data_IF_555852128329
#
_entry.id   IF_555852128329
#
_cell.length_a   1.000
_cell.length_b   1.000
_cell.length_c   1.000
_cell.angle_alpha   90.00
_cell.angle_beta   90.00
_cell.angle_gamma   90.00
#
_symmetry.space_group_name_H-M   'P 1'
#
loop_
_entity.id
_entity.type
_entity.pdbx_description
1 polymer ?
#
# COMPACT_ATOMS: atom_id res chain seq x y z
N UNK A 1 1.50 5.83 22.89
CA UNK A 1 1.12 5.45 21.51
C UNK A 1 0.92 6.15 20.37
N UNK A 2 2.16 6.42 18.99
CA UNK A 2 2.13 7.87 18.47
C UNK A 2 0.71 7.82 17.55
N UNK A 3 0.45 8.39 16.90
CA UNK A 3 -1.14 8.55 16.08
C UNK A 3 -0.43 8.27 14.91
N UNK A 4 -0.96 7.24 13.85
CA UNK A 4 -0.31 6.61 12.78
C UNK A 4 -0.56 8.27 11.93
N UNK A 5 0.90 8.00 11.59
CA UNK A 5 1.21 9.43 10.36
C UNK A 5 0.77 9.29 9.05
N UNK A 6 0.39 10.62 8.05
CA UNK A 6 -0.19 10.40 7.12
C UNK A 6 0.81 9.95 5.97
N UNK A 7 0.77 9.73 5.01
CA UNK A 7 1.82 8.97 3.95
C UNK A 7 2.42 10.51 4.04
N UNK A 8 2.03 11.66 3.90
CA UNK A 8 2.65 12.55 3.44
C UNK A 8 4.23 13.11 5.11
N UNK A 9 3.16 12.97 5.71
CA UNK A 9 4.19 12.87 7.33
C UNK A 9 4.98 12.03 7.28
N UNK A 10 4.79 11.01 6.84
CA UNK A 10 5.61 9.39 6.79
C UNK A 10 6.90 10.02 6.11
N UNK A 11 6.81 9.95 4.85
CA UNK A 11 7.64 11.00 3.56
C UNK A 11 9.04 11.81 4.33
N UNK A 12 8.09 12.96 4.96
CA UNK A 12 8.67 13.87 5.29
C UNK A 12 9.51 14.04 6.49
N UNK A 13 9.43 12.40 7.30
CA UNK A 13 10.39 12.20 8.04
C UNK A 13 11.40 11.31 8.41
N UNK A 14 11.25 10.86 6.83
CA UNK A 14 12.52 9.77 6.24
C UNK A 14 14.19 10.15 6.45
N UNK A 15 13.73 11.51 6.03
CA UNK A 15 15.34 12.00 6.14
C UNK A 15 15.75 12.26 7.21
N UNK A 16 15.03 12.23 8.99
CA UNK A 16 15.66 12.30 9.96
C UNK A 16 15.18 11.68 11.15
N UNK A 17 14.73 10.57 10.85
CA UNK A 17 13.64 9.46 11.67
C UNK A 17 13.92 7.81 11.17
N UNK A 18 14.98 7.43 11.65
CA UNK A 18 14.93 5.95 11.51
C UNK A 18 13.74 5.08 11.85
N UNK A 19 13.01 5.34 13.06
CA UNK A 19 12.15 4.87 13.20
C UNK A 19 10.95 5.00 11.90
N UNK A 20 11.05 6.38 11.29
CA UNK A 20 10.22 6.30 10.36
C UNK A 20 10.24 5.18 8.80
N UNK A 21 11.37 4.79 8.78
CA UNK A 21 12.23 3.85 7.82
C UNK A 21 11.79 2.40 8.36
N UNK A 22 11.36 1.86 9.40
CA UNK A 22 10.76 0.65 10.04
C UNK A 22 9.32 0.96 9.44
N UNK A 23 8.27 2.16 9.78
CA UNK A 23 7.09 2.18 9.52
C UNK A 23 7.07 2.24 7.68
N UNK A 24 8.10 2.92 7.18
CA UNK A 24 8.04 3.01 5.76
C UNK A 24 8.14 1.19 5.06
N UNK A 25 9.57 0.66 5.71
CA UNK A 25 9.13 -0.72 5.24
C UNK A 25 8.29 -1.40 5.49
N UNK A 26 7.64 -1.86 6.94
CA UNK A 26 6.21 -2.84 6.92
C UNK A 26 5.44 -2.39 6.47
N UNK A 27 5.15 -0.93 5.86
CA UNK A 27 3.55 -0.70 5.04
C UNK A 27 3.94 -1.00 3.87
N UNK A 28 4.80 -1.44 3.03
CA UNK A 28 5.26 -1.73 1.38
C UNK A 28 5.68 -2.74 1.35
N UNK A 29 6.85 -3.46 1.92
CA UNK A 29 7.47 -4.79 2.04
C UNK A 29 6.65 -6.16 1.39
N UNK A 30 5.20 -5.86 1.61
CA UNK A 30 4.57 -7.52 1.16
C UNK A 30 3.61 -7.06 0.15
N UNK A 31 3.72 -5.79 -0.16
CA UNK A 31 3.29 -5.39 -1.47
C UNK A 31 3.84 -5.02 -2.78
N UNK A 32 5.13 -5.38 -2.27
CA UNK A 32 6.70 -5.36 -3.27
C UNK A 32 6.83 -6.76 -3.55
N UNK A 33 6.60 -7.68 -1.93
CA UNK A 33 6.51 -9.12 -2.43
C UNK A 33 5.44 -9.63 -3.15
N UNK A 34 4.29 -9.69 -3.35
CA UNK A 34 3.27 -9.60 -3.93
C UNK A 34 3.27 -9.29 -5.03
N UNK A 35 3.71 -8.03 -5.88
CA UNK A 35 3.84 -7.72 -7.11
C UNK A 35 5.20 -8.55 -8.08
N UNK A 36 6.12 -8.95 -6.71
CA UNK A 36 7.17 -10.19 -7.16
C UNK A 36 6.54 -11.44 -7.69
N UNK A 37 5.88 -11.63 -6.85
CA UNK A 37 5.08 -13.31 -6.88
C UNK A 37 3.85 -13.30 -8.73
N UNK A 38 3.46 -11.72 -8.67
CA UNK A 38 2.41 -11.41 -9.56
C UNK A 38 3.57 -11.66 -10.60
N UNK A 39 4.78 -11.73 -10.92
CA UNK A 39 5.57 -11.38 -12.07
C UNK A 39 6.22 -12.63 -11.74
N UNK A 40 6.22 -13.37 -11.29
CA UNK A 40 6.50 -14.96 -11.55
C UNK A 40 8.19 -15.43 -10.75
N UNK A 41 8.77 -14.21 -10.04
CA UNK A 41 9.44 -14.37 -8.79
C UNK A 41 9.63 -15.14 -7.75
N UNK A 42 11.09 -16.18 -7.32
CA UNK A 42 10.98 -16.69 -6.37
C UNK A 42 10.89 -16.07 -5.12
N UNK A 43 11.17 -16.75 -3.93
CA UNK A 43 10.89 -16.49 -2.74
C UNK A 43 12.35 -15.09 -2.41
N UNK A 44 13.71 -15.90 -3.06
CA UNK A 44 14.83 -15.16 -2.85
C UNK A 44 14.91 -13.69 -3.80
N UNK A 45 14.19 -14.06 -4.80
CA UNK A 45 13.89 -12.77 -5.79
C UNK A 45 13.16 -11.83 -5.58
N UNK A 46 11.95 -12.27 -4.71
CA UNK A 46 11.21 -10.95 -4.04
C UNK A 46 11.87 -10.76 -3.10
N UNK A 47 13.03 -11.43 -2.06
CA UNK A 47 14.07 -10.78 -0.93
C UNK A 47 14.40 -9.91 -1.42
N UNK A 48 15.54 -10.05 -2.72
CA UNK A 48 16.80 -9.04 -3.41
C UNK A 48 15.63 -7.78 -3.83
N UNK A 49 14.26 -8.16 -4.54
CA UNK A 49 13.10 -6.82 -4.62
C UNK A 49 13.43 -6.02 -3.93
N UNK A 50 13.06 -6.14 -2.98
CA UNK A 50 12.38 -5.54 -1.66
C UNK A 50 13.61 -4.74 -1.45
N UNK A 51 15.03 -5.39 -0.98
CA UNK A 51 16.22 -4.88 -0.82
C UNK A 51 16.68 -3.78 -1.87
N UNK A 52 16.14 -4.28 -3.23
CA UNK A 52 16.96 -3.28 -4.22
C UNK A 52 16.03 -2.03 -4.60
N UNK A 53 14.52 -2.03 -4.02
CA UNK A 53 13.85 -0.99 -3.83
C UNK A 53 13.74 0.24 -2.95
N UNK A 54 14.01 -0.93 -1.78
CA UNK A 54 14.45 -0.08 -0.27
C UNK A 54 15.31 0.56 -0.70
N UNK A 55 16.89 -0.01 -1.23
CA UNK A 55 18.18 0.80 -1.53
C UNK A 55 17.98 1.89 -2.33
N UNK A 56 17.48 1.78 -3.40
CA UNK A 56 17.47 2.65 -4.37
C UNK A 56 16.37 4.05 -4.16
N UNK A 57 15.47 3.53 -2.88
CA UNK A 57 14.53 4.85 -2.52
C UNK A 57 15.77 5.46 -1.73
N UNK A 58 16.08 4.55 -0.60
CA UNK A 58 17.05 5.28 0.25
C UNK A 58 17.90 6.24 -0.47
N UNK A 59 18.93 5.99 -1.52
CA UNK A 59 19.48 6.83 -1.79
C UNK A 59 18.86 8.18 -2.67
N UNK A 60 17.61 7.88 -3.04
CA UNK A 60 16.83 9.28 -3.14
C UNK A 60 16.39 10.04 -2.34
N UNK A 61 15.88 9.56 -1.04
CA UNK A 61 15.94 10.33 -0.06
C UNK A 61 17.01 11.31 0.86
N UNK A 62 18.36 10.14 0.67
CA UNK A 62 19.65 10.90 1.01
C UNK A 62 20.28 11.74 0.35
N UNK A 63 19.99 11.80 -1.12
CA UNK A 63 20.19 13.00 -1.83
C UNK A 63 19.31 14.21 -1.59
N UNK A 64 18.68 14.77 -0.64
CA UNK A 64 18.09 15.85 -0.56
C UNK A 64 16.74 16.12 -1.55
N UNK A 65 16.24 15.02 -1.42
CA UNK A 65 14.80 14.37 -1.55
C UNK A 65 13.43 14.95 -0.44
N UNK A 66 13.19 16.33 -1.02
CA UNK A 66 12.08 16.84 -0.47
C UNK A 66 10.87 16.24 -1.33
N UNK A 67 9.98 15.39 -0.78
CA UNK A 67 8.30 15.27 -1.24
C UNK A 67 7.59 16.40 -1.25
N UNK A 68 7.71 16.93 -2.74
CA UNK A 68 6.68 17.70 -2.78
C UNK A 68 5.83 17.48 -3.78
N UNK A 69 4.42 17.49 -3.25
CA UNK A 69 3.32 16.45 -3.38
C UNK A 69 2.52 17.39 -5.12
N UNK A 70 3.41 18.58 -5.43
CA UNK A 70 2.51 19.46 -6.53
C UNK A 70 3.62 18.76 -7.42
N UNK A 71 4.99 18.68 -7.40
CA UNK A 71 5.80 17.74 -8.72
C UNK A 71 5.37 16.73 -9.26
N UNK A 72 5.11 15.55 -7.94
CA UNK A 72 4.87 14.04 -8.55
C UNK A 72 3.90 13.73 -7.44
N UNK A 73 3.26 12.60 -7.49
CA UNK A 73 2.54 11.55 -6.70
C UNK A 73 3.58 10.54 -6.49
N UNK A 74 3.48 10.32 -4.81
CA UNK A 74 4.51 9.38 -4.45
C UNK A 74 4.14 7.95 -5.19
N UNK A 75 3.25 7.81 -5.01
CA UNK A 75 2.68 6.86 -5.87
C UNK A 75 3.13 6.25 -7.17
N UNK A 76 2.76 7.40 -7.96
CA UNK A 76 3.80 7.33 -9.43
C UNK A 76 5.15 6.90 -9.43
N UNK A 77 5.80 8.07 -8.44
CA UNK A 77 7.41 7.81 -8.63
C UNK A 77 7.68 6.32 -8.27
N UNK A 78 7.18 5.73 -6.82
CA UNK A 78 7.44 4.66 -6.61
C UNK A 78 6.96 3.93 -7.12
N UNK A 79 5.91 3.34 -7.90
CA UNK A 79 5.55 2.23 -9.00
C UNK A 79 6.35 2.17 -9.75
N UNK A 80 7.39 3.80 -10.40
CA UNK A 80 8.48 3.40 -11.40
C UNK A 80 9.52 2.60 -10.90
N UNK A 81 9.71 3.40 -9.97
CA UNK A 81 11.12 2.23 -9.02
C UNK A 81 10.87 1.07 -8.82
N UNK A 82 9.42 0.61 -8.18
CA UNK A 82 9.26 -1.09 -8.04
C UNK A 82 9.42 -1.97 -9.62
N UNK A 83 8.84 -1.08 -10.92
CA UNK A 83 8.99 -1.56 -11.90
C UNK A 83 10.43 -2.08 -12.37
N UNK A 84 10.73 -0.68 -12.51
CA UNK A 84 12.63 -0.59 -12.44
C UNK A 84 12.87 -1.60 -12.10
N UNK A 85 13.01 -1.87 -10.77
CA UNK A 85 13.61 -3.10 -9.91
C UNK A 85 12.84 -4.84 -10.20
N UNK A 86 11.44 -4.68 -11.04
CA UNK A 86 11.37 -6.03 -11.49
C UNK A 86 12.08 -6.12 -12.78
N UNK A 87 11.92 -5.07 -13.95
CA UNK A 87 12.70 -5.50 -15.14
C UNK A 87 13.75 -5.92 -14.56
N UNK A 88 14.81 -4.96 -14.21
CA UNK A 88 16.15 -5.75 -13.58
C UNK A 88 16.57 -6.87 -13.50
N UNK A 89 15.62 -7.87 -12.35
CA UNK A 89 15.66 -8.84 -11.90
C UNK A 89 15.62 -9.79 -13.27
N UNK A 90 13.98 -9.25 -13.65
CA UNK A 90 13.52 -10.43 -14.95
C UNK A 90 14.88 -10.49 -16.19
N UNK A 91 15.63 -9.41 -16.87
CA UNK A 91 16.62 -8.71 -17.32
C UNK A 91 17.80 -10.08 -16.59
N UNK A 92 17.83 -9.58 -15.86
CA UNK A 92 19.25 -10.56 -14.59
C UNK A 92 19.27 -12.02 -15.02
N UNK A 93 17.34 -12.24 -14.88
CA UNK A 93 17.55 -13.87 -14.78
C UNK A 93 17.50 -14.77 -16.38
N UNK A 94 17.33 -14.08 -17.24
CA UNK A 94 17.39 -14.00 -18.74
C UNK A 94 18.91 -13.92 -19.34
N UNK A 95 19.61 -13.24 -19.03
CA UNK A 95 20.99 -13.10 -18.74
C UNK A 95 21.51 -14.54 -18.52
N UNK A 96 21.25 -15.06 -17.62
CA UNK A 96 21.78 -16.22 -17.00
C UNK A 96 21.03 -17.52 -17.65
N UNK A 97 19.84 -17.77 -18.18
CA UNK A 97 19.55 -18.27 -19.00
C UNK A 97 20.02 -18.52 -20.05
N UNK A 98 20.24 -17.42 -21.19
CA UNK A 98 20.50 -16.99 -22.21
C UNK A 98 22.10 -17.13 -22.47
N UNK A 99 23.33 -17.27 -21.13
CA UNK A 99 24.33 -17.74 -21.13
C UNK A 99 24.51 -19.43 -21.39
N UNK A 100 23.19 -19.82 -21.52
CA UNK A 100 22.98 -21.53 -21.92
C UNK A 100 22.61 -21.60 -22.89
N UNK A 101 22.08 -20.38 -23.89
CA UNK A 101 21.61 -20.75 -25.24
C UNK A 101 21.73 -19.56 -26.24
N UNK A 102 22.56 -19.39 -27.08
CA UNK A 102 23.26 -18.48 -28.27
C UNK A 102 21.18 -17.89 -28.61
N UNK A 103 21.63 -17.03 -28.66
CA UNK A 103 20.66 -15.82 -29.81
C UNK A 103 19.13 -16.11 -29.08
N UNK A 104 18.88 -15.05 -28.66
CA UNK A 104 17.31 -14.59 -28.78
C UNK A 104 18.04 -12.47 -28.88
N UNK A 105 17.76 -11.47 -29.79
CA UNK A 105 17.79 -10.60 -29.93
C UNK A 105 17.05 -10.08 -28.75
N UNK A 106 16.87 -9.17 -27.75
CA UNK A 106 16.08 -8.34 -26.88
C UNK A 106 15.82 -6.99 -27.56
N UNK A 107 14.76 -6.94 -27.39
CA UNK A 107 14.21 -5.37 -27.76
C UNK A 107 14.11 -4.67 -26.58
N UNK A 108 14.57 -3.68 -26.75
CA UNK A 108 15.24 -2.86 -25.61
C UNK A 108 13.44 -1.56 -25.19
N UNK A 109 12.58 -2.16 -25.97
CA UNK A 109 11.76 -1.24 -26.02
C UNK A 109 10.69 -1.81 -24.79
N UNK A 110 10.46 -0.69 -23.78
CA UNK A 110 9.67 -0.25 -22.75
C UNK A 110 8.25 -0.96 -22.99
N UNK A 111 8.01 -2.39 -23.23
CA UNK A 111 6.25 -2.71 -23.47
C UNK A 111 5.31 -2.19 -22.51
N UNK A 112 4.26 -1.03 -22.81
CA UNK A 112 3.61 -1.22 -21.41
C UNK A 112 3.04 -2.73 -20.99
N UNK A 113 3.13 -2.68 -19.69
CA UNK A 113 2.50 -4.20 -19.03
C UNK A 113 1.37 -3.88 -18.34
N UNK A 114 0.38 -3.86 -18.81
CA UNK A 114 -0.41 -3.33 -18.79
C UNK A 114 -1.06 -3.83 -17.29
N UNK A 115 -1.18 -5.23 -16.92
CA UNK A 115 -1.80 -6.24 -16.23
C UNK A 115 -0.66 -5.65 -14.88
N UNK A 116 0.93 -5.64 -14.91
CA UNK A 116 1.48 -5.12 -14.02
C UNK A 116 1.13 -4.09 -13.25
N UNK A 117 0.62 -2.38 -14.65
CA UNK A 117 0.15 -1.82 -13.68
C UNK A 117 -1.29 -1.54 -13.17
N UNK A 118 -1.97 -2.89 -13.56
CA UNK A 118 -3.33 -2.60 -12.84
C UNK A 118 -2.97 -3.73 -11.57
N UNK A 119 -2.21 -4.70 -11.65
CA UNK A 119 -2.11 -4.84 -10.31
C UNK A 119 -0.90 -4.25 -9.24
N UNK A 120 -0.46 -3.25 -9.54
CA UNK A 120 0.43 -2.33 -9.04
C UNK A 120 -0.96 -1.62 -8.12
N UNK A 121 -1.70 -0.74 -9.68
CA UNK A 121 -3.04 -0.13 -8.51
C UNK A 121 -3.91 -0.84 -7.72
N UNK A 122 -4.36 -1.78 -7.77
CA UNK A 122 -4.95 -3.00 -6.77
C UNK A 122 -4.20 -2.80 -5.55
N UNK A 123 -2.89 -2.63 -5.32
CA UNK A 123 -1.53 -2.73 -4.03
C UNK A 123 -1.96 -1.39 -3.68
N UNK A 124 -2.02 -0.71 -4.28
CA UNK A 124 -2.10 1.19 -3.94
C UNK A 124 -3.29 0.81 -2.93
N UNK A 125 -4.91 0.33 -4.05
CA UNK A 125 -6.23 0.69 -3.10
C UNK A 125 -5.86 0.07 -1.88
N UNK A 126 -5.74 -1.45 -2.14
CA UNK A 126 -5.51 -1.84 -0.54
C UNK A 126 -4.59 -1.23 0.29
N UNK A 127 -3.61 -0.83 0.31
CA UNK A 127 -2.40 0.09 1.06
C UNK A 127 -3.89 1.00 1.51
N UNK A 128 -4.56 1.72 0.65
CA UNK A 128 -4.91 3.21 1.47
C UNK A 128 -6.09 2.35 1.82
N UNK A 129 -7.02 1.72 1.67
CA UNK A 129 -8.26 1.29 2.65
C UNK A 129 -7.82 0.42 3.87
N UNK A 130 -6.49 0.26 4.01
CA UNK A 130 -5.63 -0.40 5.52
C UNK A 130 -5.31 0.99 6.04
N UNK A 131 -5.13 2.02 5.51
CA UNK A 131 -5.05 3.48 5.80
C UNK A 131 -5.94 4.16 6.63
N UNK A 132 -6.93 4.04 5.63
CA UNK A 132 -8.66 4.39 6.01
C UNK A 132 -8.95 3.92 7.24
N UNK A 133 -8.46 2.64 7.07
CA UNK A 133 -9.32 1.53 8.32
C UNK A 133 -8.63 1.92 9.92
N UNK A 134 -7.54 1.94 9.71
CA UNK A 134 -6.39 2.47 11.01
C UNK A 134 -6.61 3.65 11.57
N UNK A 135 -6.71 5.10 10.23
CA UNK A 135 -7.53 5.99 11.14
C UNK A 135 -8.76 6.49 11.22
N UNK A 136 -9.36 5.24 10.66
CA UNK A 136 -10.89 5.45 11.23
C UNK A 136 -10.90 4.90 12.71
N UNK A 137 -10.23 3.67 13.00
CA UNK A 137 -10.06 2.96 14.65
C UNK A 137 -9.57 4.32 15.33
N UNK A 138 -8.72 4.92 15.01
CA UNK A 138 -8.69 6.35 15.63
C UNK A 138 -9.54 7.49 16.30
N UNK A 139 -10.39 7.56 15.33
CA UNK A 139 -11.74 8.55 15.48
C UNK A 139 -12.54 8.20 16.14
N UNK A 140 -12.55 6.83 16.41
CA UNK A 140 -13.73 6.19 17.46
C UNK A 140 -13.15 5.29 18.62
N UNK A 141 -13.94 5.33 19.47
CA UNK A 141 -13.60 4.71 20.62
C UNK A 141 -13.98 2.76 19.93
N UNK A 142 -13.01 1.99 20.98
CA UNK A 142 -12.79 0.71 20.86
C UNK A 142 -13.89 -0.26 20.44
N UNK A 143 -14.81 -0.17 20.89
CA UNK A 143 -16.03 -0.66 21.22
C UNK A 143 -17.24 -0.68 20.11
N UNK A 144 -16.70 0.82 19.40
CA UNK A 144 -17.55 1.39 18.52
C UNK A 144 -16.81 0.69 17.36
N UNK A 145 -15.61 1.12 17.07
CA UNK A 145 -14.91 0.37 16.16
C UNK A 145 -14.84 -1.19 15.89
N UNK A 146 -15.38 -2.08 16.76
CA UNK A 146 -15.20 -3.51 16.87
C UNK A 146 -16.61 -3.98 16.70
N UNK A 147 -17.49 -2.84 16.86
CA UNK A 147 -19.08 -2.83 16.36
C UNK A 147 -18.74 -2.99 15.24
N UNK A 148 -18.44 -1.95 14.13
CA UNK A 148 -17.93 -1.95 12.66
C UNK A 148 -17.50 -3.43 12.64
N UNK A 149 -16.34 -3.20 12.60
CA UNK A 149 -15.41 -4.22 12.38
C UNK A 149 -16.28 -5.88 11.78
N UNK A 150 -17.01 -5.90 13.35
CA UNK A 150 -17.67 -7.63 13.13
C UNK A 150 -19.08 -7.20 12.44
N UNK A 151 -19.66 -6.25 12.03
CA UNK A 151 -20.89 -6.40 11.48
C UNK A 151 -20.91 -5.91 10.08
N UNK A 152 -19.63 -4.93 9.75
CA UNK A 152 -19.94 -4.42 8.55
C UNK A 152 -18.38 -4.58 7.70
N UNK A 153 -17.71 -5.75 8.30
CA UNK A 153 -16.33 -5.75 7.57
C UNK A 153 -16.58 -8.01 7.79
N UNK A 154 -16.94 -8.50 8.46
CA UNK A 154 -16.84 -9.45 8.73
C UNK A 154 -18.03 -9.57 8.56
N UNK A 155 -19.40 -8.96 8.56
CA UNK A 155 -20.60 -9.54 7.98
C UNK A 155 -21.33 -10.53 9.06
N UNK A 156 -21.21 -10.19 10.57
CA UNK A 156 -21.82 -11.26 11.22
C UNK A 156 -22.66 -10.49 11.40
N UNK A 157 -23.87 -11.03 12.27
CA UNK A 157 -25.49 -11.26 12.24
C UNK A 157 -25.07 -10.19 13.56
N UNK A 158 -26.09 -8.72 13.67
CA UNK A 158 -25.85 -7.54 14.29
C UNK A 158 -26.54 -8.07 15.73
N UNK A 159 -27.47 -9.39 15.79
CA UNK A 159 -27.85 -9.77 16.93
C UNK A 159 -26.29 -10.22 17.43
N UNK A 160 -25.53 -11.57 17.05
CA UNK A 160 -24.52 -12.12 17.14
C UNK A 160 -23.23 -10.58 18.12
N UNK A 161 -23.41 -9.81 17.27
CA UNK A 161 -22.48 -8.42 17.56
C UNK A 161 -22.80 -8.12 19.21
N UNK A 162 -24.23 -7.46 18.86
CA UNK A 162 -24.65 -7.28 20.04
C UNK A 162 -24.61 -8.36 21.67
N UNK A 163 -24.53 -9.05 21.00
CA UNK A 163 -24.47 -10.16 22.56
C UNK A 163 -23.23 -10.22 22.76
N UNK A 164 -22.22 -10.43 21.80
CA UNK A 164 -20.62 -10.30 22.04
C UNK A 164 -20.30 -9.30 22.73
N UNK A 165 -20.82 -8.16 22.54
CA UNK A 165 -19.94 -6.73 22.51
C UNK A 165 -21.09 -6.45 23.89
N UNK A 166 -21.75 -6.98 24.44
CA UNK A 166 -22.53 -6.77 25.62
C UNK A 166 -23.55 -5.07 24.93
N UNK A 167 -24.09 -5.11 23.61
CA UNK A 167 -24.72 -3.62 23.77
C UNK A 167 -26.05 -3.97 22.83
N UNK A 168 -26.89 -2.76 22.29
CA UNK A 168 -28.10 -3.31 22.06
C UNK A 168 -27.99 -3.17 20.79
N UNK A 169 -28.72 -3.98 19.61
CA UNK A 169 -29.15 -4.04 18.26
C UNK A 169 -28.87 -2.94 17.74
N UNK A 170 -29.78 -2.03 18.15
CA UNK A 170 -29.34 -0.49 18.09
C UNK A 170 -28.21 0.15 17.91
N UNK A 171 -27.40 -0.43 18.77
CA UNK A 171 -26.01 0.54 19.08
C UNK A 171 -25.08 0.09 17.88
N UNK A 172 -25.32 -1.01 17.19
CA UNK A 172 -24.57 -1.65 16.35
C UNK A 172 -25.00 -1.48 14.97
N UNK A 173 -26.43 -1.16 14.73
CA UNK A 173 -26.15 -0.45 13.50
C UNK A 173 -25.70 1.78 13.65
N UNK A 174 -25.67 2.10 14.59
CA UNK A 174 -25.59 3.09 14.95
C UNK A 174 -24.07 3.19 15.19
N UNK A 175 -23.38 1.93 15.27
CA UNK A 175 -21.77 1.99 15.08
C UNK A 175 -21.49 2.16 13.65
N UNK A 176 -22.26 1.51 12.97
CA UNK A 176 -21.81 1.19 11.61
C UNK A 176 -22.20 2.75 10.62
N UNK A 177 -23.19 3.46 11.46
CA UNK A 177 -23.44 4.43 10.43
C UNK A 177 -22.61 5.46 10.89
N UNK A 178 -22.40 5.61 12.15
CA UNK A 178 -20.96 6.43 12.54
C UNK A 178 -19.82 6.26 12.17
N UNK A 179 -19.32 5.11 11.59
CA UNK A 179 -17.95 4.70 11.43
C UNK A 179 -18.21 5.22 9.92
N UNK A 180 -19.12 4.41 8.61
CA UNK A 180 -19.53 4.64 8.02
C UNK A 180 -19.01 6.23 7.13
N UNK A 181 -20.05 6.93 8.19
CA UNK A 181 -19.71 8.53 7.81
C UNK A 181 -18.51 9.25 7.78
N UNK A 182 -17.31 8.49 9.12
CA UNK A 182 -15.97 8.75 8.93
C UNK A 182 -15.36 8.63 8.04
N UNK A 183 -15.63 7.08 7.31
CA UNK A 183 -14.82 6.43 6.22
C UNK A 183 -15.00 7.88 5.15
N UNK A 184 -16.23 7.76 4.86
CA UNK A 184 -16.62 8.69 3.70
C UNK A 184 -15.70 9.94 3.85
N UNK A 185 -15.82 11.07 4.49
CA UNK A 185 -14.46 11.92 4.80
C UNK A 185 -13.12 11.60 4.68
N UNK A 186 -12.57 10.04 4.85
CA UNK A 186 -11.06 10.04 5.07
C UNK A 186 -11.33 9.57 3.29
N UNK A 187 -11.77 8.66 2.84
CA UNK A 187 -11.76 8.29 1.90
C UNK A 187 -11.99 9.78 0.42
N UNK A 188 -12.60 10.52 1.28
CA UNK A 188 -13.12 12.16 0.03
C UNK A 188 -12.00 12.56 0.02
N UNK A 189 -11.51 13.14 1.30
CA UNK A 189 -9.84 13.56 1.28
C UNK A 189 -8.91 12.65 0.65
N UNK A 190 -8.50 10.96 0.52
CA UNK A 190 -7.69 10.41 0.04
C UNK A 190 -7.92 10.56 -1.47
N UNK A 191 -8.84 10.59 -2.07
CA UNK A 191 -9.33 10.84 -3.53
C UNK A 191 -9.12 12.01 -4.25
N UNK A 192 -8.49 13.20 -2.86
CA UNK A 192 -8.82 14.35 -3.10
C UNK A 192 -7.11 14.39 -3.49
N UNK A 193 -6.32 13.78 -2.77
CA UNK A 193 -5.20 13.95 -2.86
C UNK A 193 -4.48 13.13 -4.04
N UNK A 194 -4.98 11.83 -4.40
CA UNK A 194 -4.80 11.20 -5.53
C UNK A 194 -5.96 10.48 -6.01
N UNK A 195 -6.73 11.58 -7.21
CA UNK A 195 -7.97 11.72 -7.95
C UNK A 195 -7.65 9.55 -9.09
N UNK A 196 -6.78 9.85 -8.99
CA UNK A 196 -6.17 8.68 -10.21
C UNK A 196 -7.13 7.10 -9.57
N UNK A 197 -6.43 6.85 -8.18
CA UNK A 197 -6.93 5.43 -7.19
C UNK A 197 -8.39 4.86 -7.49
N UNK A 198 -9.52 5.96 -7.14
CA UNK A 198 -10.46 5.48 -7.48
C UNK A 198 -11.33 4.91 -6.29
N UNK A 199 -10.71 5.39 -4.44
CA UNK A 199 -11.11 4.55 -3.35
C UNK A 199 -12.49 4.32 -3.60
N UNK A 200 -13.20 3.30 -4.25
CA UNK A 200 -15.07 3.34 -3.86
C UNK A 200 -15.56 3.99 -2.95
N UNK A 201 -16.62 4.74 -3.11
CA UNK A 201 -17.65 5.58 -2.08
C UNK A 201 -17.94 4.17 -1.31
#
# INVERSE_FOLDING_TARGET
>A
MGFPTTRTTLLNRLSHDEAAWTEFFDRYRDAIVDLGYFKGLSDDECADLVQNVMIRFFHKVGDGFEYDPSLARFRTFFSRLIKGCICDLLRRRDRRTVAFSESLEFDDGERPDELLDMAIMEKWRFILREEALLELAQRVDDRTYQAFELYALEVQPPREVAKLLGMSVGSVYVAKSRCLKILREIVARLNAEDPELHLGE
#
